data_IF_713649511025
#
_entry.id   IF_713649511025
#
_cell.length_a   1.000
_cell.length_b   1.000
_cell.length_c   1.000
_cell.angle_alpha   90.00
_cell.angle_beta   90.00
_cell.angle_gamma   90.00
#
_symmetry.space_group_name_H-M   'P 1'
#
loop_
_entity.id
_entity.type
_entity.pdbx_description
1 polymer ?
#
# COMPACT_ATOMS: atom_id res chain seq x y z
N UNK A 1 36.50 -33.43 9.45
CA UNK A 1 35.36 -32.24 9.61
C UNK A 1 35.17 -32.08 8.64
N UNK A 2 36.13 -31.16 7.63
CA UNK A 2 35.85 -30.11 6.28
C UNK A 2 34.30 -30.70 5.73
N UNK A 3 34.71 -32.51 5.28
CA UNK A 3 33.65 -32.72 4.56
C UNK A 3 32.14 -32.83 4.64
N UNK A 4 32.07 -33.06 5.97
CA UNK A 4 30.38 -32.83 6.42
C UNK A 4 29.88 -32.01 6.18
N UNK A 5 30.65 -30.59 6.42
CA UNK A 5 30.06 -29.15 6.31
C UNK A 5 30.05 -29.22 5.26
N UNK A 6 30.95 -29.61 3.95
CA UNK A 6 29.92 -28.79 2.37
C UNK A 6 29.06 -29.88 2.15
N UNK A 7 29.05 -31.11 3.08
CA UNK A 7 27.87 -32.02 2.26
C UNK A 7 26.38 -31.63 2.67
N UNK A 8 26.69 -31.20 3.76
CA UNK A 8 24.93 -30.34 4.38
C UNK A 8 24.54 -28.91 4.02
N UNK A 9 26.01 -28.17 3.56
CA UNK A 9 25.91 -26.99 2.40
C UNK A 9 25.45 -27.21 0.94
N UNK A 10 25.48 -28.72 0.56
CA UNK A 10 25.14 -29.16 -0.60
C UNK A 10 23.89 -29.60 -1.05
N UNK A 11 23.87 -30.35 0.27
CA UNK A 11 22.18 -30.56 0.85
C UNK A 11 21.06 -29.35 1.46
N UNK A 12 21.34 -28.65 1.58
CA UNK A 12 20.81 -27.21 2.02
C UNK A 12 20.05 -26.88 0.79
N UNK A 13 21.49 -26.47 -0.05
CA UNK A 13 21.47 -25.70 -1.34
C UNK A 13 20.06 -26.22 -2.36
N UNK A 14 20.45 -27.75 -2.55
CA UNK A 14 19.81 -28.81 -2.94
C UNK A 14 18.10 -28.79 -2.59
N UNK A 15 17.46 -28.96 -1.49
CA UNK A 15 16.60 -28.47 -0.90
C UNK A 15 15.92 -27.46 -0.78
N UNK A 16 16.32 -26.44 -1.05
CA UNK A 16 16.46 -24.88 -1.18
C UNK A 16 16.09 -24.20 -2.76
N UNK A 17 16.30 -25.37 -4.17
CA UNK A 17 16.30 -25.47 -5.36
C UNK A 17 15.36 -26.44 -5.63
N UNK A 18 14.62 -27.19 -4.34
CA UNK A 18 13.35 -27.84 -4.86
C UNK A 18 12.24 -27.32 -4.07
N UNK A 19 12.42 -26.37 -3.75
CA UNK A 19 11.22 -25.70 -2.78
C UNK A 19 10.84 -24.14 -3.00
N UNK A 20 11.70 -24.13 -4.44
CA UNK A 20 11.11 -23.25 -5.39
C UNK A 20 9.92 -23.42 -6.22
N UNK A 21 8.57 -22.65 -5.89
CA UNK A 21 7.58 -23.06 -6.21
C UNK A 21 7.72 -23.75 -7.79
N UNK A 22 7.59 -24.80 -7.80
CA UNK A 22 7.13 -25.13 -9.28
C UNK A 22 6.03 -24.48 -9.62
N UNK A 23 5.90 -23.44 -10.67
CA UNK A 23 5.02 -23.26 -10.94
C UNK A 23 4.39 -24.63 -12.13
N UNK A 24 3.40 -25.11 -11.79
CA UNK A 24 2.04 -25.51 -12.42
C UNK A 24 1.93 -24.21 -13.73
N UNK A 25 3.22 -24.74 -14.78
CA UNK A 25 2.52 -23.79 -16.49
C UNK A 25 0.75 -23.83 -16.05
N UNK A 26 0.32 -22.91 -15.45
CA UNK A 26 -1.46 -22.38 -16.68
C UNK A 26 -0.78 -22.82 -17.86
N UNK A 27 -1.43 -23.47 -18.53
CA UNK A 27 -0.98 -23.80 -20.25
C UNK A 27 -1.70 -21.75 -20.29
N UNK A 28 -0.55 -21.34 -21.22
CA UNK A 28 -1.06 -19.90 -21.40
C UNK A 28 -2.11 -19.97 -21.80
N UNK A 29 -3.19 -19.54 -21.47
CA UNK A 29 -4.52 -19.35 -22.16
C UNK A 29 -4.32 -17.91 -23.19
N UNK A 30 -3.84 -18.19 -24.29
CA UNK A 30 -3.95 -16.78 -25.07
C UNK A 30 -5.18 -15.93 -24.91
N UNK A 31 -5.21 -15.44 -24.60
CA UNK A 31 -6.27 -14.54 -24.53
C UNK A 31 -6.71 -14.00 -25.93
N UNK A 32 -7.59 -13.99 -25.98
CA UNK A 32 -8.21 -13.71 -27.79
C UNK A 32 -8.01 -12.25 -27.48
N UNK A 33 -7.50 -11.50 -28.73
CA UNK A 33 -7.55 -10.76 -29.80
C UNK A 33 -8.61 -9.39 -29.18
N UNK A 34 -9.06 -8.21 -29.21
CA UNK A 34 -9.75 -7.56 -29.46
C UNK A 34 -10.50 -7.60 -30.28
N UNK A 35 -11.91 -7.66 -30.15
CA UNK A 35 -12.98 -7.52 -31.64
C UNK A 35 -13.40 -6.23 -31.81
N UNK A 36 -12.93 -4.95 -31.54
CA UNK A 36 -12.86 -3.79 -31.78
C UNK A 36 -11.36 -3.07 -31.54
N UNK A 37 -10.48 -2.29 -32.19
CA UNK A 37 -9.44 -2.00 -32.10
C UNK A 37 -9.66 -0.32 -32.90
N UNK A 38 -9.55 0.86 -31.99
CA UNK A 38 -9.58 2.08 -32.62
C UNK A 38 -8.75 3.12 -31.97
N UNK A 39 -7.75 3.39 -33.15
CA UNK A 39 -6.73 4.58 -32.80
C UNK A 39 -6.73 5.47 -33.49
N UNK A 40 -6.47 6.78 -32.74
CA UNK A 40 -7.02 8.04 -32.95
C UNK A 40 -7.87 8.27 -33.78
N UNK A 41 -8.92 7.69 -33.83
CA UNK A 41 -9.89 7.43 -34.59
C UNK A 41 -10.14 6.86 -35.98
N UNK A 42 -8.95 6.19 -36.27
CA UNK A 42 -8.95 4.71 -36.93
C UNK A 42 -9.50 4.16 -36.46
N UNK A 43 -10.63 3.26 -37.35
CA UNK A 43 -10.99 1.90 -37.30
C UNK A 43 -9.99 0.71 -37.71
N UNK A 44 -9.25 0.32 -36.76
CA UNK A 44 -7.93 -0.66 -36.92
C UNK A 44 -9.00 -2.13 -36.89
N UNK A 45 -9.56 -2.73 -36.00
CA UNK A 45 -10.33 -3.98 -36.08
C UNK A 45 -11.39 -3.56 -36.10
N UNK A 46 -12.63 -4.39 -36.68
CA UNK A 46 -14.15 -4.39 -36.29
C UNK A 46 -14.74 -5.88 -36.39
N UNK A 47 -15.41 -6.48 -35.36
CA UNK A 47 -16.12 -7.38 -35.41
C UNK A 47 -14.87 -8.46 -35.46
N UNK A 48 -13.44 -8.56 -34.66
CA UNK A 48 -12.67 -9.37 -34.64
C UNK A 48 -11.64 -9.43 -36.48
N UNK A 49 -12.25 -8.56 -37.54
CA UNK A 49 -11.46 -8.20 -38.54
C UNK A 49 -10.40 -7.43 -38.65
N UNK A 50 -9.21 -7.41 -39.22
CA UNK A 50 -8.34 -6.15 -38.85
C UNK A 50 -9.04 -5.38 -40.54
N UNK A 51 -9.23 -3.94 -40.56
CA UNK A 51 -9.97 -2.87 -41.79
C UNK A 51 -8.49 -2.59 -42.44
N UNK A 52 -8.69 -2.04 -43.52
CA UNK A 52 -7.93 -1.09 -44.56
C UNK A 52 -7.70 0.06 -44.04
N UNK A 53 -6.82 0.70 -42.94
CA UNK A 53 -6.16 1.85 -42.76
C UNK A 53 -4.99 2.59 -43.42
N UNK A 54 -4.72 3.75 -42.97
CA UNK A 54 -3.40 4.44 -43.64
C UNK A 54 -2.48 3.92 -42.74
N UNK A 55 -1.10 3.59 -42.87
CA UNK A 55 -0.56 3.14 -41.84
C UNK A 55 0.02 4.75 -41.55
N UNK A 56 0.47 4.74 -40.02
CA UNK A 56 1.08 5.64 -39.77
C UNK A 56 2.61 5.12 -39.07
N UNK A 57 3.74 5.78 -39.41
CA UNK A 57 4.77 5.57 -39.25
C UNK A 57 5.23 5.22 -37.40
N UNK A 58 4.86 5.58 -36.78
CA UNK A 58 4.74 6.08 -35.50
C UNK A 58 4.17 4.72 -34.70
N UNK A 59 3.04 4.06 -35.40
CA UNK A 59 2.03 2.99 -34.65
C UNK A 59 2.02 1.70 -35.59
N UNK A 60 1.88 0.64 -35.06
CA UNK A 60 1.71 -0.48 -35.89
C UNK A 60 0.67 -1.80 -34.95
N UNK A 61 -0.22 -2.21 -35.39
CA UNK A 61 -0.58 -3.36 -34.80
C UNK A 61 -0.42 -4.81 -35.77
N UNK A 62 -0.37 -5.43 -34.93
CA UNK A 62 -0.21 -7.24 -34.85
C UNK A 62 -1.36 -7.59 -34.74
N UNK A 63 -2.24 -8.27 -35.55
CA UNK A 63 -3.39 -9.02 -34.84
C UNK A 63 -3.34 -10.35 -34.73
N UNK A 64 -2.27 -11.15 -34.26
CA UNK A 64 -1.95 -12.71 -34.47
C UNK A 64 -0.91 -12.31 -32.90
N UNK A 65 -0.54 -11.59 -32.43
CA UNK A 65 0.10 -11.28 -31.48
C UNK A 65 -1.09 -10.06 -30.20
N UNK A 66 -2.40 -9.51 -31.00
CA UNK A 66 -3.30 -8.81 -30.45
C UNK A 66 -2.57 -7.12 -29.75
N UNK A 67 -1.09 -7.20 -30.52
CA UNK A 67 -0.05 -6.07 -30.09
C UNK A 67 -0.15 -4.69 -30.68
N UNK A 68 -0.53 -3.97 -29.98
CA UNK A 68 0.25 -2.19 -30.67
C UNK A 68 1.20 -2.00 -30.17
N UNK A 69 2.36 -1.68 -31.38
CA UNK A 69 3.40 -1.19 -30.99
C UNK A 69 3.25 0.39 -31.47
N UNK A 70 3.87 1.34 -30.74
CA UNK A 70 3.90 2.64 -30.49
C UNK A 70 5.57 3.05 -30.51
N UNK A 71 5.65 3.78 -31.10
CA UNK A 71 7.33 4.27 -31.30
C UNK A 71 7.38 5.72 -31.71
N UNK A 72 7.56 6.91 -30.36
CA UNK A 72 7.46 8.13 -31.15
C UNK A 72 6.17 8.22 -31.35
N UNK A 73 4.89 7.75 -31.29
CA UNK A 73 3.58 8.51 -31.51
C UNK A 73 2.94 9.45 -30.52
N UNK A 74 2.08 9.85 -31.14
CA UNK A 74 0.89 11.00 -30.31
C UNK A 74 -0.35 10.93 -30.87
N UNK A 75 -1.23 10.46 -30.26
CA UNK A 75 -2.29 9.82 -30.46
C UNK A 75 -3.48 11.01 -29.31
N UNK A 76 -4.37 11.50 -30.66
CA UNK A 76 -5.55 11.70 -29.64
C UNK A 76 -6.43 11.68 -29.98
N UNK A 77 -7.48 11.92 -28.55
CA UNK A 77 -8.53 11.43 -28.30
C UNK A 77 -9.78 11.84 -29.52
N UNK A 78 -10.96 11.13 -29.30
CA UNK A 78 -11.93 11.29 -30.74
C UNK A 78 -13.45 11.15 -29.98
N UNK A 79 -14.04 12.46 -29.98
CA UNK A 79 -14.99 12.74 -29.40
C UNK A 79 -16.16 11.52 -29.97
N UNK A 80 -15.89 11.02 -31.30
CA UNK A 80 -17.35 10.14 -32.05
C UNK A 80 -16.55 8.49 -31.43
N UNK A 81 -15.56 8.40 -30.80
CA UNK A 81 -15.06 7.15 -29.53
C UNK A 81 -16.17 7.08 -28.42
N UNK A 82 -15.92 6.04 -28.05
CA UNK A 82 -16.43 5.77 -26.17
C UNK A 82 -15.61 6.82 -25.56
N UNK A 83 -16.11 7.27 -24.63
CA UNK A 83 -15.25 7.78 -23.77
C UNK A 83 -14.53 9.06 -24.15
N UNK A 84 -14.29 9.42 -25.47
CA UNK A 84 -13.29 10.19 -26.46
C UNK A 84 -12.11 9.46 -26.19
N UNK A 85 -12.29 7.89 -26.72
CA UNK A 85 -10.85 7.83 -26.09
C UNK A 85 -9.58 7.83 -27.76
N UNK A 86 -8.66 8.11 -27.50
CA UNK A 86 -7.25 7.63 -28.40
C UNK A 86 -7.05 6.60 -28.54
N UNK A 87 -7.04 5.98 -28.04
CA UNK A 87 -7.04 4.33 -28.05
C UNK A 87 -8.34 3.77 -27.27
N UNK A 88 -9.03 2.90 -28.15
CA UNK A 88 -10.38 2.07 -27.86
C UNK A 88 -10.37 0.53 -27.98
N UNK A 89 -10.26 -0.28 -27.38
CA UNK A 89 -10.34 -1.56 -27.59
C UNK A 89 -11.67 -2.08 -27.20
N UNK A 90 -12.36 -3.43 -27.42
CA UNK A 90 -13.20 -4.01 -26.80
C UNK A 90 -13.84 -5.52 -27.29
N UNK A 91 -13.29 -6.28 -25.43
CA UNK A 91 -13.28 -7.45 -25.69
C UNK A 91 -11.59 -8.06 -25.55
N UNK A 92 -11.69 -9.25 -25.30
CA UNK A 92 -10.27 -9.78 -25.39
C UNK A 92 -8.87 -9.04 -24.58
N UNK A 93 -7.74 -9.22 -25.14
CA UNK A 93 -6.96 -8.39 -24.57
C UNK A 93 -5.55 -7.98 -25.04
N UNK A 94 -5.58 -6.45 -25.37
CA UNK A 94 -4.81 -5.98 -25.94
C UNK A 94 -3.54 -5.48 -25.22
N UNK A 95 -2.45 -5.55 -26.00
CA UNK A 95 -1.28 -5.88 -25.75
C UNK A 95 -0.46 -4.41 -26.36
N UNK A 96 -0.20 -3.25 -25.46
CA UNK A 96 0.93 -1.75 -25.67
C UNK A 96 1.66 -2.09 -25.86
N UNK A 97 2.50 -1.96 -26.79
CA UNK A 97 4.04 -2.10 -26.50
C UNK A 97 4.42 -1.08 -27.01
N UNK A 98 5.26 -0.07 -25.97
CA UNK A 98 5.62 1.33 -26.50
C UNK A 98 7.59 1.24 -26.49
N UNK A 99 7.75 2.45 -27.29
CA UNK A 99 9.07 2.04 -27.73
C UNK A 99 9.62 3.70 -27.83
N UNK A 100 10.30 4.38 -27.58
CA UNK A 100 10.70 5.78 -27.63
C UNK A 100 9.61 6.66 -26.67
N UNK A 101 9.36 7.82 -27.05
CA UNK A 101 8.61 8.70 -25.97
C UNK A 101 6.92 8.52 -26.88
N UNK A 102 6.11 8.64 -26.14
CA UNK A 102 4.62 8.16 -26.81
C UNK A 102 3.60 9.28 -25.85
N UNK A 103 2.65 9.56 -26.33
CA UNK A 103 1.44 10.42 -25.94
C UNK A 103 0.39 9.71 -26.31
N UNK A 104 -0.41 9.94 -25.72
CA UNK A 104 -1.91 9.52 -25.83
C UNK A 104 -3.04 10.12 -25.04
N UNK A 105 -4.10 11.08 -25.51
CA UNK A 105 -4.87 11.92 -24.85
C UNK A 105 -6.02 11.66 -25.55
N UNK A 106 -7.20 11.84 -24.08
CA UNK A 106 -8.50 11.50 -24.35
C UNK A 106 -8.92 12.73 -24.89
N UNK A 107 -9.93 12.89 -25.40
CA UNK A 107 -11.25 14.03 -26.17
C UNK A 107 -11.87 14.54 -24.86
N UNK A 108 -11.88 16.07 -24.83
CA UNK A 108 -12.75 16.78 -23.76
C UNK A 108 -14.24 16.29 -24.00
N UNK A 109 -15.05 15.48 -23.27
CA UNK A 109 -16.20 15.18 -23.55
C UNK A 109 -17.13 14.95 -22.01
N UNK A 110 -17.82 14.84 -22.12
CA UNK A 110 -18.88 13.98 -21.19
C UNK A 110 -17.97 13.06 -19.66
N UNK A 111 -17.37 12.07 -20.55
CA UNK A 111 -16.19 11.42 -19.92
C UNK A 111 -14.92 11.41 -20.81
N UNK A 112 -13.80 10.88 -20.35
CA UNK A 112 -12.69 11.20 -21.15
C UNK A 112 -11.76 10.10 -20.65
N UNK A 113 -11.16 8.69 -21.61
CA UNK A 113 -10.31 8.23 -21.15
C UNK A 113 -9.24 8.28 -22.23
N UNK A 114 -7.75 8.28 -22.42
CA UNK A 114 -6.37 7.79 -23.11
C UNK A 114 -6.73 6.67 -23.42
N UNK A 115 -6.49 5.42 -22.92
CA UNK A 115 -6.74 4.38 -23.29
C UNK A 115 -7.97 3.52 -22.65
N UNK A 116 -9.02 2.90 -23.76
CA UNK A 116 -9.98 2.57 -23.03
C UNK A 116 -10.29 0.73 -23.62
N UNK A 117 -10.36 0.22 -22.96
CA UNK A 117 -10.57 -1.66 -22.96
C UNK A 117 -11.89 -1.68 -22.09
N UNK A 118 -13.15 -1.79 -23.17
CA UNK A 118 -14.76 -1.98 -22.99
C UNK A 118 -14.57 -3.53 -22.86
N UNK A 119 -15.42 -4.03 -22.62
CA UNK A 119 -16.11 -5.65 -22.30
C UNK A 119 -15.85 -6.57 -21.95
N UNK A 120 -15.32 -6.12 -20.62
CA UNK A 120 -14.15 -7.15 -19.38
C UNK A 120 -12.50 -7.21 -20.74
N UNK A 121 -13.00 -6.32 -21.55
CA UNK A 121 -11.38 -6.10 -22.16
C UNK A 121 -10.26 -5.35 -20.95
N UNK A 122 -9.06 -6.51 -21.32
CA UNK A 122 -7.62 -6.22 -20.78
C UNK A 122 -6.40 -5.34 -21.27
N UNK A 123 -5.84 -5.03 -20.34
CA UNK A 123 -4.79 -4.17 -21.41
C UNK A 123 -3.30 -4.41 -20.74
N UNK A 124 -2.12 -4.74 -21.27
CA UNK A 124 -1.16 -5.44 -20.96
C UNK A 124 -0.43 -4.06 -21.84
N UNK A 125 0.40 -3.69 -20.81
CA UNK A 125 1.26 -2.34 -21.26
C UNK A 125 2.79 -2.97 -21.13
N UNK A 126 3.49 -2.87 -22.14
CA UNK A 126 5.11 -3.52 -22.27
C UNK A 126 5.68 -2.72 -22.97
N UNK A 127 7.60 -3.43 -23.30
CA UNK A 127 8.47 -2.16 -23.81
C UNK A 127 9.38 -1.92 -22.93
N UNK A 128 10.02 -0.90 -23.15
CA UNK A 128 11.39 0.12 -22.66
C UNK A 128 10.74 1.36 -23.09
N UNK A 129 9.84 2.01 -23.54
CA UNK A 129 9.76 3.51 -24.04
C UNK A 129 8.77 3.83 -22.77
N UNK A 130 8.40 5.27 -22.71
CA UNK A 130 7.97 6.26 -22.12
C UNK A 130 6.69 6.20 -23.03
N UNK A 131 5.22 6.35 -21.85
CA UNK A 131 3.94 6.24 -22.59
C UNK A 131 2.86 7.48 -21.87
N UNK A 132 2.64 8.33 -21.81
CA UNK A 132 2.01 9.29 -20.87
C UNK A 132 0.57 9.19 -21.61
N UNK A 133 -0.20 8.60 -21.04
CA UNK A 133 -1.80 8.67 -21.00
C UNK A 133 -2.51 9.56 -20.08
N UNK A 134 -2.87 10.59 -20.58
CA UNK A 134 -3.80 11.79 -20.31
C UNK A 134 -4.98 11.92 -20.47
N UNK A 135 -6.12 11.39 -19.37
CA UNK A 135 -7.54 11.78 -20.11
C UNK A 135 -7.86 13.41 -20.30
N UNK A 136 -8.87 14.04 -20.77
CA UNK A 136 -9.48 14.84 -20.69
C UNK A 136 -10.04 15.58 -19.82
N UNK A 137 -10.30 16.93 -19.68
CA UNK A 137 -11.04 17.46 -18.40
C UNK A 137 -12.70 17.09 -18.89
N UNK A 138 -13.62 16.27 -17.92
CA UNK A 138 -14.66 15.81 -17.90
C UNK A 138 -15.56 15.93 -16.92
N UNK A 139 -16.82 15.06 -16.42
CA UNK A 139 -17.36 14.82 -15.51
C UNK A 139 -16.27 13.52 -15.21
N UNK A 140 -16.20 12.44 -15.45
CA UNK A 140 -15.25 11.60 -15.26
C UNK A 140 -14.16 11.26 -16.05
N UNK A 141 -12.54 11.45 -15.88
CA UNK A 141 -11.35 11.64 -16.70
C UNK A 141 -10.61 10.34 -16.07
N UNK A 142 -9.80 9.47 -17.41
CA UNK A 142 -9.43 8.38 -16.77
C UNK A 142 -7.96 8.95 -18.20
N UNK A 143 -6.52 8.94 -17.44
CA UNK A 143 -5.53 8.08 -18.14
C UNK A 143 -5.48 6.42 -18.57
N UNK A 144 -5.98 5.81 -17.59
CA UNK A 144 -6.32 4.54 -18.43
C UNK A 144 -7.23 3.84 -17.99
N UNK A 145 -8.18 3.16 -18.90
CA UNK A 145 -9.73 2.53 -17.88
C UNK A 145 -9.82 1.19 -18.55
N UNK A 146 -9.65 0.08 -17.93
CA UNK A 146 -10.06 -1.20 -18.34
C UNK A 146 -11.05 -1.32 -17.97
N UNK A 147 -11.86 -2.24 -18.70
CA UNK A 147 -13.49 -2.88 -17.86
C UNK A 147 -13.05 -4.65 -17.26
N UNK A 148 -11.97 -4.79 -17.60
CA UNK A 148 -11.01 -5.88 -17.34
C UNK A 148 -9.95 -5.45 -17.05
N UNK A 149 -8.93 -6.37 -16.37
CA UNK A 149 -7.42 -6.37 -15.86
C UNK A 149 -6.39 -4.93 -16.11
N UNK A 150 -5.36 -4.53 -15.59
CA UNK A 150 -4.29 -3.67 -16.20
C UNK A 150 -3.48 -4.51 -16.03
N UNK A 151 -2.42 -4.62 -16.74
CA UNK A 151 -1.06 -5.24 -16.33
C UNK A 151 0.08 -4.76 -17.10
N UNK A 152 1.15 -4.18 -15.87
CA UNK A 152 2.37 -3.67 -16.81
C UNK A 152 3.84 -4.48 -16.40
N UNK A 153 4.45 -4.97 -17.47
CA UNK A 153 5.43 -5.44 -17.60
C UNK A 153 6.58 -5.03 -18.02
N UNK A 154 6.61 -3.79 -18.66
CA UNK A 154 7.67 -3.39 -18.82
C UNK A 154 7.55 -1.57 -19.05
N UNK A 155 8.87 -1.15 -19.73
CA UNK A 155 8.43 0.24 -19.56
C UNK A 155 8.28 1.01 -18.80
N UNK A 156 8.32 2.84 -18.87
CA UNK A 156 7.37 3.54 -17.96
C UNK A 156 6.16 3.90 -18.57
N UNK A 157 4.88 3.87 -17.92
CA UNK A 157 3.40 4.31 -18.02
C UNK A 157 3.21 5.23 -17.20
N UNK A 158 2.81 6.47 -17.67
CA UNK A 158 2.59 7.71 -17.06
C UNK A 158 1.19 8.02 -17.14
N UNK A 159 -0.06 7.76 -16.05
CA UNK A 159 -1.30 7.47 -16.55
C UNK A 159 -1.78 8.83 -15.59
N UNK A 160 -2.75 10.03 -16.05
CA UNK A 160 -2.86 11.00 -15.20
C UNK A 160 -4.77 11.16 -15.79
N UNK A 161 -5.64 11.01 -14.37
CA UNK A 161 -6.96 11.72 -14.99
C UNK A 161 -7.06 13.31 -14.96
N UNK A 162 -7.41 14.10 -15.86
CA UNK A 162 -7.50 15.53 -15.44
C UNK A 162 -8.33 16.07 -14.65
N UNK A 163 -8.09 17.21 -14.50
CA UNK A 163 -9.26 17.75 -13.10
C UNK A 163 -10.94 17.61 -13.44
N UNK A 164 -11.83 16.94 -12.64
CA UNK A 164 -12.52 16.03 -13.08
C UNK A 164 -14.03 16.24 -11.74
N UNK A 165 -14.72 15.72 -11.89
CA UNK A 165 -15.78 15.18 -10.50
C UNK A 165 -14.93 13.66 -10.26
N UNK A 166 -14.82 12.71 -10.91
CA UNK A 166 -14.11 11.91 -10.57
C UNK A 166 -13.12 11.12 -11.59
N UNK A 167 -11.60 11.59 -10.83
CA UNK A 167 -10.52 11.66 -11.76
C UNK A 167 -9.70 10.36 -11.37
N UNK A 168 -9.14 9.35 -12.45
CA UNK A 168 -8.47 8.45 -12.36
C UNK A 168 -7.45 8.35 -12.88
N UNK A 169 -6.11 8.16 -12.45
CA UNK A 169 -5.10 7.56 -13.22
C UNK A 169 -5.17 6.03 -13.97
N UNK A 170 -5.60 5.52 -12.99
CA UNK A 170 -6.05 4.01 -13.80
C UNK A 170 -7.39 3.80 -13.21
N UNK A 171 -8.10 3.19 -14.13
CA UNK A 171 -9.24 2.44 -13.19
C UNK A 171 -9.29 1.22 -14.12
N UNK A 172 -9.64 -0.25 -13.38
CA UNK A 172 -9.40 -1.66 -13.85
C UNK A 172 -10.78 -2.36 -13.38
N UNK A 173 -11.61 -2.92 -13.31
CA UNK A 173 -12.04 -3.51 -12.47
C UNK A 173 -11.57 -5.26 -12.78
N UNK A 174 -11.21 -5.49 -13.21
CA UNK A 174 -10.55 -6.75 -12.91
C UNK A 174 -8.66 -6.56 -12.45
N UNK A 175 -9.05 -5.59 -11.52
CA UNK A 175 -7.79 -5.61 -11.09
C UNK A 175 -6.50 -4.68 -11.86
N UNK A 176 -5.54 -4.43 -11.01
CA UNK A 176 -4.15 -4.06 -11.30
C UNK A 176 -2.45 -4.91 -10.90
N UNK A 177 -2.08 -5.65 -12.05
CA UNK A 177 -0.94 -6.08 -11.82
C UNK A 177 0.67 -5.72 -12.43
N UNK A 178 1.39 -5.37 -11.18
CA UNK A 178 2.82 -4.48 -12.08
C UNK A 178 3.96 -5.98 -11.47
N UNK A 179 4.74 -6.38 -13.14
CA UNK A 179 5.60 -7.37 -12.39
C UNK A 179 6.96 -6.95 -13.16
N UNK A 180 6.99 -5.77 -13.10
CA UNK A 180 7.91 -4.71 -14.28
C UNK A 180 7.87 -3.42 -14.61
N UNK A 181 9.20 -2.99 -15.06
CA UNK A 181 8.42 -1.40 -15.48
C UNK A 181 8.45 -0.61 -14.33
N UNK A 182 7.85 1.02 -14.73
CA UNK A 182 7.14 1.74 -13.57
C UNK A 182 5.99 2.03 -14.15
N UNK A 183 5.25 2.16 -13.07
CA UNK A 183 3.61 2.85 -13.48
C UNK A 183 3.42 4.14 -12.38
N UNK A 184 3.37 4.92 -12.97
CA UNK A 184 2.74 6.62 -12.57
C UNK A 184 1.42 7.01 -12.61
N UNK A 185 0.43 6.42 -11.66
CA UNK A 185 -0.91 6.30 -12.01
C UNK A 185 -1.31 7.95 -10.91
N UNK A 186 -1.62 8.73 -11.64
CA UNK A 186 -2.31 10.48 -10.79
C UNK A 186 -3.63 10.68 -11.40
N UNK A 187 -4.17 10.83 -10.22
CA UNK A 187 -5.55 11.43 -10.22
C UNK A 187 -5.61 12.74 -9.94
N UNK A 188 -6.20 13.60 -10.76
CA UNK A 188 -6.10 14.76 -10.95
C UNK A 188 -7.20 15.41 -9.92
N UNK A 189 -7.06 17.12 -9.80
CA UNK A 189 -7.98 17.92 -8.76
C UNK A 189 -9.86 17.39 -9.01
N UNK A 190 -10.20 16.68 -8.36
CA UNK A 190 -11.71 16.61 -8.23
C UNK A 190 -12.57 16.17 -7.34
N UNK A 191 -13.50 15.90 -6.93
CA UNK A 191 -14.40 15.22 -5.92
C UNK A 191 -13.80 14.00 -5.48
N UNK A 192 -13.84 13.08 -6.13
CA UNK A 192 -13.18 12.08 -5.99
C UNK A 192 -11.89 11.46 -6.92
N UNK A 193 -10.60 11.52 -6.04
CA UNK A 193 -9.20 11.33 -7.25
C UNK A 193 -8.55 10.41 -6.38
N UNK A 194 -8.50 9.57 -7.33
CA UNK A 194 -7.62 7.88 -7.63
C UNK A 194 -6.42 8.26 -8.04
N UNK A 195 -5.25 7.56 -7.81
CA UNK A 195 -4.28 7.15 -8.48
C UNK A 195 -4.42 6.00 -9.22
N UNK A 196 -4.74 4.83 -8.57
CA UNK A 196 -5.29 3.49 -9.42
C UNK A 196 -6.49 2.86 -8.16
N UNK A 197 -7.18 2.84 -9.08
CA UNK A 197 -8.81 2.06 -8.51
C UNK A 197 -8.64 0.62 -9.18
N UNK A 198 -9.00 -0.40 -8.31
CA UNK A 198 -8.95 -1.62 -8.92
C UNK A 198 -10.48 -2.25 -8.18
N UNK A 199 -11.01 -2.72 -8.76
CA UNK A 199 -12.42 -3.50 -8.18
C UNK A 199 -11.84 -4.93 -7.37
N UNK A 200 -10.92 -5.31 -8.38
CA UNK A 200 -10.13 -6.87 -8.02
C UNK A 200 -8.93 -6.08 -7.06
N UNK A 201 -7.79 -7.53 -7.09
CA UNK A 201 -7.17 -7.24 -6.41
C UNK A 201 -5.58 -5.90 -6.82
N UNK A 202 -4.79 -5.69 -6.39
CA UNK A 202 -3.58 -4.85 -6.86
C UNK A 202 -2.27 -5.57 -6.57
N UNK A 203 -1.53 -6.28 -7.10
CA UNK A 203 -0.71 -7.00 -7.00
C UNK A 203 0.76 -6.02 -7.80
N UNK A 204 1.94 -6.00 -6.90
CA UNK A 204 2.95 -5.83 -7.40
C UNK A 204 4.23 -6.44 -7.22
N UNK A 205 4.25 -7.62 -8.14
CA UNK A 205 5.32 -8.47 -7.88
C UNK A 205 6.84 -8.04 -8.63
N UNK A 206 6.98 -7.00 -8.67
CA UNK A 206 8.07 -6.54 -9.57
C UNK A 206 7.94 -5.43 -10.01
N UNK A 207 9.02 -4.60 -10.43
CA UNK A 207 8.57 -2.79 -10.90
C UNK A 207 8.86 -1.89 -10.05
N UNK A 208 7.97 -0.65 -10.28
CA UNK A 208 7.74 0.33 -9.57
C UNK A 208 6.40 0.87 -9.52
N UNK A 209 5.31 1.28 -8.75
CA UNK A 209 4.70 2.22 -8.71
C UNK A 209 4.18 3.38 -7.99
N UNK A 210 4.05 4.45 -8.62
CA UNK A 210 3.54 5.53 -8.07
C UNK A 210 2.24 6.13 -8.28
N UNK A 211 1.26 5.90 -7.39
CA UNK A 211 0.16 6.01 -7.04
C UNK A 211 -0.52 7.05 -6.62
N UNK A 212 -0.74 8.19 -6.90
CA UNK A 212 -0.94 9.73 -6.50
C UNK A 212 -2.47 9.83 -6.36
N UNK A 213 -3.30 10.21 -5.97
CA UNK A 213 -4.61 10.40 -5.18
C UNK A 213 -4.40 12.42 -5.77
N UNK A 214 -5.17 13.43 -5.88
CA UNK A 214 -4.88 14.55 -6.24
C UNK A 214 -5.65 14.99 -5.40
N UNK A 215 -5.49 16.72 -5.08
CA UNK A 215 -6.61 17.11 -4.65
C UNK A 215 -8.30 17.08 -4.27
N UNK A 216 -9.02 16.51 -3.02
CA UNK A 216 -10.04 16.29 -3.10
C UNK A 216 -11.15 17.27 -2.27
N UNK A 217 -12.62 17.61 -3.28
CA UNK A 217 -13.45 17.82 -2.68
C UNK A 217 -14.31 17.14 -1.39
N UNK A 218 -14.11 16.07 -1.58
CA UNK A 218 -14.29 14.60 -0.76
C UNK A 218 -13.77 13.65 -0.70
N UNK A 219 -12.77 13.08 -1.19
CA UNK A 219 -12.06 11.79 -1.31
C UNK A 219 -10.78 11.93 -1.93
N UNK A 220 -9.41 11.73 -1.32
CA UNK A 220 -8.52 11.23 -2.07
C UNK A 220 -7.41 9.67 -1.94
N UNK A 221 -7.23 9.50 -2.41
CA UNK A 221 -6.66 7.52 -2.90
C UNK A 221 -5.90 7.37 -3.52
N UNK A 222 -4.38 7.24 -2.53
CA UNK A 222 -3.59 6.29 -3.52
C UNK A 222 -3.78 4.92 -4.41
N UNK A 223 -3.89 4.31 -3.68
CA UNK A 223 -4.39 3.14 -3.97
C UNK A 223 -5.82 2.56 -3.70
N UNK A 224 -6.39 2.17 -4.38
CA UNK A 224 -8.12 1.86 -3.78
C UNK A 224 -8.70 0.51 -4.29
N UNK A 225 -8.40 -0.63 -3.94
CA UNK A 225 -8.67 -2.02 -3.73
C UNK A 225 -10.89 -2.54 -3.37
N UNK A 226 -11.49 -2.33 -4.09
CA UNK A 226 -13.01 -2.70 -3.62
C UNK A 226 -13.07 -3.64 -2.67
N UNK A 227 -13.01 -4.84 -3.99
CA UNK A 227 -13.54 -6.16 -3.17
C UNK A 227 -11.99 -7.23 -3.16
N UNK A 228 -11.05 -6.52 -3.72
CA UNK A 228 -9.36 -6.92 -3.64
C UNK A 228 -8.70 -7.02 -2.63
N UNK A 229 -7.85 -7.46 -2.13
CA UNK A 229 -5.90 -7.26 -1.70
C UNK A 229 -5.46 -6.40 -2.46
N UNK A 230 -4.21 -5.87 -1.58
CA UNK A 230 -3.06 -4.92 -1.86
C UNK A 230 -1.82 -5.99 -1.81
N UNK A 231 -1.47 -6.49 -3.25
CA UNK A 231 0.15 -7.77 -2.53
C UNK A 231 1.06 -6.85 -3.17
N UNK A 232 2.06 -7.03 -2.12
CA UNK A 232 3.69 -6.33 -2.75
C UNK A 232 4.45 -7.46 -2.06
N UNK A 233 5.12 -8.09 -3.64
CA UNK A 233 6.29 -8.81 -3.11
C UNK A 233 7.25 -9.01 -4.28
N UNK A 234 8.35 -8.25 -3.58
CA UNK A 234 9.35 -7.94 -4.47
C UNK A 234 9.42 -6.87 -5.43
N UNK A 235 8.25 -6.34 -5.11
CA UNK A 235 8.17 -4.92 -6.19
C UNK A 235 8.08 -3.44 -4.99
N UNK A 236 8.41 -2.15 -5.70
CA UNK A 236 7.77 -1.36 -4.54
C UNK A 236 6.35 -0.50 -5.21
N UNK A 237 5.34 -0.03 -4.37
CA UNK A 237 4.48 0.88 -4.41
C UNK A 237 4.24 1.71 -3.60
N UNK A 238 4.57 3.34 -3.98
CA UNK A 238 4.12 4.50 -3.20
C UNK A 238 2.74 4.55 -3.54
N UNK A 239 1.73 5.07 -2.71
CA UNK A 239 0.64 5.14 -2.83
C UNK A 239 0.26 6.43 -1.83
N UNK A 240 0.03 7.93 -2.45
CA UNK A 240 0.26 8.67 -1.42
C UNK A 240 -1.04 9.41 -1.94
N UNK A 241 -2.10 9.98 -1.08
CA UNK A 241 -3.23 10.89 -1.73
C UNK A 241 -2.78 12.09 -1.47
N UNK A 242 -3.80 12.95 -2.15
CA UNK A 242 -4.18 14.25 -2.26
C UNK A 242 -4.62 14.84 -1.01
N UNK A 243 -4.71 16.29 -0.39
CA UNK A 243 -5.41 16.72 0.42
C UNK A 243 -6.95 16.45 0.06
N UNK A 244 -7.85 15.99 1.03
CA UNK A 244 -9.43 16.27 1.02
C UNK A 244 -10.02 16.95 2.06
N UNK A 245 -11.65 16.80 1.87
CA UNK A 245 -12.12 17.51 3.01
C UNK A 245 -12.97 16.07 3.77
N UNK A 246 -12.79 14.99 3.29
CA UNK A 246 -13.47 13.56 3.60
C UNK A 246 -12.97 12.93 4.42
N UNK A 247 -11.94 11.63 2.98
CA UNK A 247 -11.37 10.76 3.31
C UNK A 247 -9.56 11.21 2.31
N UNK A 248 -8.73 11.24 3.29
CA UNK A 248 -6.97 11.05 2.24
C UNK A 248 -6.82 9.92 2.72
N UNK A 249 -6.26 9.00 2.27
CA UNK A 249 -5.81 7.02 2.18
C UNK A 249 -4.60 6.90 1.41
N UNK A 250 -3.62 7.20 1.84
CA UNK A 250 -2.83 6.33 0.59
C UNK A 250 -2.97 5.11 0.16
N UNK A 251 -3.50 3.87 1.19
CA UNK A 251 -3.83 2.54 0.76
C UNK A 251 -5.37 2.51 1.14
N UNK A 252 -6.52 2.01 0.45
CA UNK A 252 -7.51 1.55 0.89
C UNK A 252 -7.90 0.02 0.71
N UNK A 253 -8.05 -0.97 1.07
CA UNK A 253 -8.57 -2.37 0.84
C UNK A 253 -9.77 -2.31 1.27
N UNK A 254 -10.82 -1.98 0.89
CA UNK A 254 -12.15 -1.78 1.69
C UNK A 254 -12.82 -3.55 2.37
N UNK A 255 -12.62 -4.22 1.73
CA UNK A 255 -13.01 -5.71 2.16
C UNK A 255 -11.60 -6.74 2.05
N UNK A 256 -10.88 -6.56 1.52
CA UNK A 256 -9.96 -6.78 1.38
C UNK A 256 -8.36 -6.71 2.46
N UNK A 257 -7.70 -7.56 2.39
CA UNK A 257 -5.95 -7.38 3.16
C UNK A 257 -4.89 -6.93 2.50
N UNK A 258 -4.19 -5.98 3.22
CA UNK A 258 -2.54 -5.50 2.36
C UNK A 258 -1.65 -6.44 3.22
N UNK A 259 -0.72 -7.31 2.04
CA UNK A 259 0.75 -7.94 2.35
C UNK A 259 1.45 -7.27 1.91
N UNK A 260 2.77 -6.97 2.87
CA UNK A 260 3.93 -7.01 2.04
C UNK A 260 5.20 -7.74 2.50
N UNK A 261 5.36 -8.86 1.44
CA UNK A 261 6.60 -9.73 1.68
C UNK A 261 7.41 -10.00 0.91
N UNK A 262 8.42 -10.85 0.74
CA UNK A 262 9.73 -11.36 -0.06
C UNK A 262 10.60 -9.69 -0.64
N UNK A 263 10.70 -9.10 0.24
CA UNK A 263 11.70 -8.19 -0.24
C UNK A 263 10.64 -7.00 -1.01
N UNK A 264 9.07 -6.96 -0.92
CA UNK A 264 8.58 -5.75 -1.41
C UNK A 264 8.37 -4.33 -0.68
N UNK A 265 8.68 -3.54 -0.99
CA UNK A 265 8.19 -2.30 -0.15
C UNK A 265 6.84 -1.38 -0.59
N UNK A 266 6.04 -1.23 0.69
CA UNK A 266 5.02 -0.50 0.46
C UNK A 266 4.96 0.83 1.27
N UNK A 267 5.13 2.07 0.58
CA UNK A 267 4.86 3.26 1.41
C UNK A 267 3.84 4.22 1.11
N UNK A 268 2.76 4.03 2.10
CA UNK A 268 1.08 4.83 2.37
C UNK A 268 1.41 5.95 2.80
N UNK A 269 0.90 6.84 2.42
CA UNK A 269 0.75 8.64 3.01
C UNK A 269 -0.70 8.99 2.66
N UNK A 270 -1.25 9.17 3.93
CA UNK A 270 -2.94 9.97 3.71
C UNK A 270 -2.08 11.32 4.04
N UNK A 271 -2.83 12.46 3.24
CA UNK A 271 -2.41 14.10 3.85
C UNK A 271 -3.90 14.63 4.32
N UNK A 272 -3.85 15.50 4.97
CA UNK A 272 -4.86 16.38 5.15
C UNK A 272 -6.35 16.39 5.01
N UNK A 273 -7.08 15.82 6.09
CA UNK A 273 -8.59 15.41 5.79
C UNK A 273 -9.55 15.40 7.00
N UNK A 274 -10.75 15.32 7.02
CA UNK A 274 -11.92 15.05 8.22
C UNK A 274 -11.42 13.95 8.68
N UNK A 275 -10.48 12.52 7.91
CA UNK A 275 -10.16 11.26 8.58
C UNK A 275 -9.09 11.23 7.75
N UNK A 276 -7.79 10.72 8.28
CA UNK A 276 -6.67 10.64 7.33
C UNK A 276 -5.78 8.88 7.68
N UNK A 277 -5.52 8.53 6.86
CA UNK A 277 -5.06 6.96 6.75
C UNK A 277 -3.80 7.00 5.80
N UNK A 278 -2.62 6.27 6.64
CA UNK A 278 -1.52 5.37 5.78
C UNK A 278 -2.04 4.40 5.23
N UNK A 279 -2.76 3.35 5.71
CA UNK A 279 -3.43 2.26 5.27
C UNK A 279 -4.75 1.89 5.94
N UNK A 280 -5.62 1.38 5.56
CA UNK A 280 -6.90 0.86 5.60
C UNK A 280 -7.54 -0.63 4.96
N UNK A 281 -7.65 -1.31 5.89
CA UNK A 281 -7.79 -2.78 5.40
C UNK A 281 -8.97 -3.89 6.45
N UNK A 282 -9.13 -4.54 5.95
CA UNK A 282 -9.48 -5.62 6.64
C UNK A 282 -8.47 -6.60 7.68
N UNK A 283 -7.51 -6.77 7.02
CA UNK A 283 -6.17 -7.55 7.76
C UNK A 283 -4.79 -7.08 7.22
N UNK A 284 -3.90 -6.33 8.02
CA UNK A 284 -2.68 -6.28 7.31
C UNK A 284 -1.45 -7.27 7.61
N UNK A 285 -0.66 -7.99 7.16
CA UNK A 285 0.39 -9.09 6.81
C UNK A 285 1.44 -8.15 6.41
N UNK A 286 3.16 -8.24 7.83
CA UNK A 286 4.26 -7.89 7.03
C UNK A 286 4.70 -9.35 7.86
N UNK A 287 5.49 -9.50 6.35
CA UNK A 287 5.97 -11.38 6.18
C UNK A 287 7.69 -11.06 5.72
N UNK A 288 8.37 -12.30 6.22
CA UNK A 288 9.65 -12.23 6.21
C UNK A 288 10.56 -11.15 5.26
N UNK A 289 11.08 -10.52 4.34
CA UNK A 289 11.54 -9.09 4.31
C UNK A 289 10.50 -8.24 4.21
N UNK A 290 9.61 -7.84 3.64
CA UNK A 290 8.65 -6.80 3.69
C UNK A 290 8.93 -5.65 4.82
N UNK A 291 8.84 -4.81 3.66
CA UNK A 291 8.79 -3.42 4.33
C UNK A 291 7.74 -2.39 4.19
N UNK A 292 6.53 -1.80 5.17
CA UNK A 292 5.59 -1.63 5.41
C UNK A 292 5.96 -0.13 5.96
N UNK A 293 5.55 1.35 5.64
CA UNK A 293 5.54 2.36 5.93
C UNK A 293 4.22 2.84 5.95
N UNK A 294 3.37 3.24 6.52
CA UNK A 294 2.22 3.83 6.79
C UNK A 294 1.74 5.23 7.61
N UNK A 295 1.57 5.95 6.73
CA UNK A 295 1.72 7.14 7.79
C UNK A 295 0.09 8.25 7.35
N UNK A 296 -0.40 8.53 8.58
CA UNK A 296 -1.71 9.13 8.76
C UNK A 296 -0.90 10.83 8.48
N UNK A 297 -1.86 11.39 7.61
CA UNK A 297 -2.21 12.63 7.79
C UNK A 297 -2.67 13.41 8.68
N UNK A 298 -2.85 14.86 8.59
CA UNK A 298 -3.57 15.53 9.97
C UNK A 298 -5.00 15.29 9.39
N UNK A 299 -5.83 14.98 10.95
CA UNK A 299 -6.99 14.89 10.76
C UNK A 299 -7.80 15.99 11.88
N UNK A 300 -8.59 16.72 11.11
CA UNK A 300 -9.33 17.86 11.46
C UNK A 300 -10.56 17.39 11.93
N UNK A 301 -11.51 16.47 11.66
CA UNK A 301 -13.06 16.28 12.26
C UNK A 301 -12.89 14.58 13.12
N UNK A 302 -12.22 14.10 12.39
CA UNK A 302 -12.18 12.67 12.95
C UNK A 302 -10.97 11.93 13.18
N UNK A 303 -10.39 11.29 13.01
CA UNK A 303 -9.07 10.27 13.47
C UNK A 303 -8.10 10.68 12.58
N UNK A 304 -6.98 10.26 12.79
CA UNK A 304 -5.25 10.16 12.42
C UNK A 304 -4.82 8.79 12.43
N UNK A 305 -4.78 7.89 11.87
CA UNK A 305 -4.00 6.63 11.60
C UNK A 305 -2.99 6.29 10.45
N UNK A 306 -1.83 5.91 11.18
CA UNK A 306 -1.34 5.11 10.46
C UNK A 306 -1.48 3.96 9.71
N UNK A 307 -1.68 2.89 10.68
CA UNK A 307 -3.03 1.54 10.26
C UNK A 307 -4.10 1.59 10.86
N UNK A 308 -5.14 1.34 10.56
CA UNK A 308 -6.39 0.92 10.35
C UNK A 308 -6.79 -0.33 10.13
N UNK A 309 -6.95 -1.07 11.08
CA UNK A 309 -7.64 -2.32 10.69
C UNK A 309 -8.96 -2.14 11.49
N UNK A 310 -10.30 -1.45 10.96
CA UNK A 310 -11.02 -1.19 11.74
C UNK A 310 -12.15 -1.84 12.16
N UNK A 311 -12.82 -3.18 11.10
CA UNK A 311 -14.09 -4.51 10.88
C UNK A 311 -13.52 -5.18 12.09
N UNK A 312 -14.82 -6.38 13.12
CA UNK A 312 -14.64 -6.58 13.69
C UNK A 312 -14.11 -7.98 13.48
N UNK A 313 -13.19 -8.46 14.47
CA UNK A 313 -12.07 -9.72 14.22
C UNK A 313 -11.40 -9.57 13.37
N UNK A 314 -11.21 -8.09 12.75
CA UNK A 314 -9.94 -7.71 12.10
C UNK A 314 -8.05 -7.63 12.65
N UNK A 315 -7.02 -8.06 11.84
CA UNK A 315 -5.94 -8.21 12.34
C UNK A 315 -4.47 -7.40 12.06
N UNK A 316 -3.43 -7.27 12.50
CA UNK A 316 -2.30 -6.75 12.05
C UNK A 316 -1.30 -7.86 13.02
N UNK A 317 -0.57 -8.69 11.57
CA UNK A 317 0.03 -9.69 12.00
C UNK A 317 1.23 -9.54 11.10
N UNK A 318 2.65 -9.19 12.18
CA UNK A 318 4.23 -9.23 11.45
C UNK A 318 4.76 -10.46 12.29
N UNK A 319 5.02 -11.20 10.98
CA UNK A 319 6.19 -12.02 10.80
C UNK A 319 7.30 -12.18 10.66
N UNK A 320 7.48 -11.55 10.10
CA UNK A 320 9.06 -10.56 9.45
C UNK A 320 8.85 -9.56 9.08
N UNK A 321 9.93 -8.66 8.65
CA UNK A 321 10.47 -7.76 7.68
C UNK A 321 9.84 -6.28 8.68
N UNK A 322 9.65 -5.43 8.17
CA UNK A 322 9.45 -3.95 9.26
C UNK A 322 8.08 -3.28 8.95
N UNK A 323 7.16 -3.36 9.84
CA UNK A 323 5.86 -2.33 9.96
C UNK A 323 6.23 -1.04 10.58
N UNK A 324 6.56 0.26 9.91
CA UNK A 324 6.52 1.27 10.14
C UNK A 324 5.01 2.19 10.05
N UNK A 325 4.02 2.03 11.66
CA UNK A 325 2.89 2.71 11.60
C UNK A 325 2.77 4.32 12.04
N UNK A 326 2.60 5.33 11.74
CA UNK A 326 2.84 6.72 12.24
C UNK A 326 1.19 7.26 11.84
N UNK A 327 0.73 7.71 12.88
CA UNK A 327 -0.01 8.68 12.77
C UNK A 327 -0.11 10.40 12.51
N UNK A 328 -0.83 11.04 12.06
CA UNK A 328 -0.71 12.53 11.75
C UNK A 328 -1.32 12.79 13.09
N UNK A 329 -0.91 14.50 13.11
CA UNK A 329 -1.53 15.22 14.28
C UNK A 329 -3.41 15.40 14.24
N UNK A 330 -4.16 15.39 15.26
CA UNK A 330 -5.60 15.48 14.89
C UNK A 330 -6.00 16.12 15.85
N UNK A 331 -6.84 16.93 15.76
CA UNK A 331 -7.98 18.25 16.20
C UNK A 331 -8.98 17.41 16.63
N UNK A 332 -10.08 17.13 16.34
CA UNK A 332 -11.42 16.75 16.97
C UNK A 332 -11.59 14.84 16.77
N UNK A 333 -10.77 14.31 16.38
CA UNK A 333 -10.36 12.97 16.57
C UNK A 333 -8.99 12.75 17.45
N UNK A 334 -8.75 10.89 17.57
CA UNK A 334 -7.80 10.33 18.09
C UNK A 334 -6.71 10.11 17.13
N UNK A 335 -5.79 10.18 17.35
CA UNK A 335 -4.48 10.06 16.47
C UNK A 335 -3.86 8.24 17.29
N UNK A 336 -3.56 7.54 15.87
CA UNK A 336 -3.46 6.14 15.98
C UNK A 336 -2.31 5.76 15.18
N UNK A 337 -1.04 5.17 15.92
CA UNK A 337 -0.40 4.38 15.10
C UNK A 337 -0.64 3.70 14.41
N UNK A 338 -1.39 2.29 15.23
CA UNK A 338 -2.17 1.04 14.75
C UNK A 338 -3.24 1.22 15.31
N UNK A 339 -4.67 1.22 14.76
CA UNK A 339 -5.86 0.47 15.46
C UNK A 339 -6.17 -0.33 14.87
N UNK A 340 -6.41 -1.04 15.89
CA UNK A 340 -7.99 -2.32 15.92
C UNK A 340 -8.66 -2.76 16.23
N UNK A 341 -10.16 -3.02 15.62
CA UNK A 341 -11.68 -3.28 15.57
C UNK A 341 -11.47 -4.22 16.88
N UNK A 342 -13.29 -4.47 17.17
CA UNK A 342 -13.26 -5.20 17.96
C UNK A 342 -12.96 -6.58 17.95
N UNK A 343 -12.58 -7.49 18.70
CA UNK A 343 -12.82 -8.96 18.30
C UNK A 343 -11.15 -8.96 17.87
N UNK A 344 -10.51 -8.02 17.51
CA UNK A 344 -9.58 -8.11 16.45
C UNK A 344 -7.87 -8.32 17.64
N UNK A 345 -6.97 -8.07 16.73
CA UNK A 345 -5.24 -9.10 17.10
C UNK A 345 -4.32 -8.10 16.35
N UNK A 346 -3.32 -8.31 17.34
CA UNK A 346 -2.28 -7.35 16.85
C UNK A 346 -1.27 -8.68 17.17
N UNK A 347 -0.19 -9.07 16.31
CA UNK A 347 0.50 -10.31 16.56
C UNK A 347 1.85 -9.96 15.82
N UNK A 348 3.06 -10.31 16.34
CA UNK A 348 4.30 -10.00 16.16
C UNK A 348 5.02 -11.42 16.67
N UNK A 349 5.28 -12.15 15.70
CA UNK A 349 5.66 -13.34 15.80
C UNK A 349 7.84 -13.37 15.46
N UNK A 350 7.86 -12.21 14.83
CA UNK A 350 9.24 -11.73 14.17
C UNK A 350 9.11 -10.48 13.79
N UNK A 351 10.50 -10.13 13.17
CA UNK A 351 10.49 -8.34 12.56
C UNK A 351 10.24 -7.28 13.42
N UNK A 352 10.12 -6.39 12.97
CA UNK A 352 10.65 -4.87 13.60
C UNK A 352 8.67 -3.99 13.22
N UNK A 353 8.85 -3.91 14.21
CA UNK A 353 7.11 -2.93 14.46
C UNK A 353 7.28 -1.90 15.11
N UNK A 354 7.04 0.13 14.36
CA UNK A 354 7.16 0.76 14.88
C UNK A 354 5.91 1.43 15.02
N UNK A 355 4.99 1.81 16.07
CA UNK A 355 3.81 2.51 16.48
C UNK A 355 3.92 3.27 17.17
N UNK A 356 3.37 4.86 16.11
CA UNK A 356 3.36 6.19 16.37
C UNK A 356 2.41 6.42 16.69
N UNK A 357 1.47 7.25 17.57
CA UNK A 357 0.37 8.32 17.64
C UNK A 357 1.04 9.44 17.84
N UNK A 358 0.75 10.16 16.98
CA UNK A 358 1.06 11.71 17.31
C UNK A 358 0.01 12.20 18.16
N UNK A 359 0.12 13.70 18.33
CA UNK A 359 -0.57 14.73 19.39
C UNK A 359 -1.77 14.24 18.95
N UNK A 360 -3.22 14.46 19.99
CA UNK A 360 -4.55 15.26 19.80
C UNK A 360 -4.93 16.05 20.55
N UNK A 361 -5.64 16.99 20.11
CA UNK A 361 -5.85 18.00 20.77
C UNK A 361 -6.72 17.89 21.84
N UNK A 362 -8.09 17.48 21.39
CA UNK A 362 -9.50 16.86 22.10
C UNK A 362 -9.48 16.04 22.14
N UNK A 363 -8.89 14.87 22.00
CA UNK A 363 -9.01 13.48 22.23
C UNK A 363 -7.89 12.57 22.92
N UNK A 364 -7.67 11.67 22.27
CA UNK A 364 -6.64 10.52 22.38
C UNK A 364 -5.38 10.67 21.50
N UNK A 365 -4.30 9.91 21.76
CA UNK A 365 -3.67 9.21 21.01
C UNK A 365 -2.82 8.20 21.44
N UNK A 366 -2.66 7.59 21.03
CA UNK A 366 -2.34 5.84 20.91
C UNK A 366 -1.12 5.16 19.78
N UNK A 367 0.24 4.84 20.29
CA UNK A 367 0.87 3.91 19.67
C UNK A 367 -0.03 2.62 19.13
N UNK A 368 -0.42 1.71 19.55
CA UNK A 368 -1.31 0.30 19.35
C UNK A 368 -2.69 0.65 20.08
N UNK A 369 -3.66 0.56 19.65
CA UNK A 369 -5.35 1.16 20.13
C UNK A 369 -5.65 -0.40 19.54
N UNK A 370 -6.52 -1.31 20.27
CA UNK A 370 -7.58 -2.00 19.87
C UNK A 370 -8.81 -2.37 21.01
N UNK A 371 -9.92 -2.23 20.46
CA UNK A 371 -10.79 -1.95 21.25
C UNK A 371 -11.50 -2.64 22.45
N UNK A 372 -11.32 -4.19 21.66
CA UNK A 372 -11.43 -5.47 22.24
C UNK A 372 -10.78 -6.63 21.81
N UNK A 373 -9.37 -6.97 22.07
CA UNK A 373 -8.64 -8.23 21.71
C UNK A 373 -7.14 -7.79 22.24
N UNK A 374 -6.80 -8.63 21.51
CA UNK A 374 -5.08 -9.11 22.50
C UNK A 374 -4.03 -8.49 21.64
N UNK A 375 -3.17 -7.90 22.34
CA UNK A 375 -1.92 -7.97 21.71
C UNK A 375 -0.91 -8.83 21.68
N UNK A 376 -0.19 -9.56 21.03
CA UNK A 376 0.64 -10.71 21.17
C UNK A 376 2.17 -10.67 20.78
N UNK A 377 3.22 -10.59 21.46
CA UNK A 377 4.60 -10.49 20.86
C UNK A 377 5.10 -11.67 21.15
N UNK A 378 5.38 -12.70 20.41
CA UNK A 378 6.07 -14.21 20.81
C UNK A 378 7.61 -14.01 20.37
N UNK A 379 7.95 -13.06 19.65
CA UNK A 379 9.14 -12.73 18.60
C UNK A 379 9.15 -11.14 18.09
N UNK A 380 10.27 -11.04 17.81
CA UNK A 380 10.71 -9.76 16.93
C UNK A 380 10.42 -8.28 18.13
N UNK A 381 10.88 -7.37 17.56
CA UNK A 381 10.96 -6.50 18.72
C UNK A 381 9.48 -4.99 18.00
N UNK A 382 8.73 -4.60 19.44
CA UNK A 382 7.52 -3.92 18.88
C UNK A 382 8.12 -2.37 19.40
N UNK A 383 8.32 -1.65 19.33
CA UNK A 383 8.89 -0.07 19.39
C UNK A 383 7.32 0.89 19.28
N UNK A 384 6.60 1.08 20.54
CA UNK A 384 4.90 2.12 20.77
C UNK A 384 5.19 3.25 21.52
N UNK A 385 4.59 4.43 20.64
CA UNK A 385 4.60 5.98 21.23
C UNK A 385 3.55 6.68 21.31
N UNK A 386 3.17 7.22 22.12
CA UNK A 386 2.14 8.25 22.23
C UNK A 386 2.35 9.64 22.05
N UNK A 387 1.59 10.84 21.52
CA UNK A 387 2.01 11.90 21.22
C UNK A 387 1.30 12.07 22.76
N UNK A 388 1.31 14.03 22.84
CA UNK A 388 0.53 14.84 23.72
C UNK A 388 -0.77 14.35 23.27
N UNK A 389 -1.86 14.32 24.68
CA UNK A 389 -3.48 14.39 24.12
C UNK A 389 -3.95 14.95 25.12
N UNK A 390 -5.28 15.79 24.75
CA UNK A 390 -6.11 15.82 26.11
C UNK A 390 -6.57 15.04 26.79
N UNK A 391 -7.24 13.72 26.24
CA UNK A 391 -7.71 12.45 27.03
C UNK A 391 -6.75 11.62 27.49
N UNK A 392 -6.92 10.04 26.79
CA UNK A 392 -5.80 9.43 27.45
C UNK A 392 -4.54 9.13 26.18
N UNK A 393 -3.11 9.53 26.35
CA UNK A 393 -2.60 9.43 25.95
C UNK A 393 -1.37 7.64 26.47
N UNK A 394 -1.38 7.01 25.42
CA UNK A 394 -0.99 5.47 26.12
C UNK A 394 -0.66 4.79 24.71
N UNK A 395 1.09 4.30 24.56
CA UNK A 395 1.60 3.67 23.55
C UNK A 395 0.77 2.58 23.46
N UNK A 396 0.76 1.34 24.23
CA UNK A 396 -0.04 0.31 23.62
C UNK A 396 -1.77 0.41 24.88
N UNK A 397 -2.77 0.43 24.01
CA UNK A 397 -4.04 -0.21 24.58
C UNK A 397 -4.95 -1.09 24.13
N UNK A 398 -5.02 -2.14 24.77
CA UNK A 398 -5.88 -3.46 24.96
C UNK A 398 -7.06 -3.31 26.01
N UNK A 399 -8.04 -2.91 25.13
CA UNK A 399 -9.40 -2.62 26.15
C UNK A 399 -9.69 -3.27 27.13
N UNK A 400 -10.82 -4.11 26.73
CA UNK A 400 -11.24 -5.33 27.87
C UNK A 400 -10.18 -6.90 27.54
N UNK A 401 -8.97 -7.01 26.89
CA UNK A 401 -8.51 -8.21 26.32
C UNK A 401 -7.32 -8.02 27.51
N UNK A 402 -5.95 -8.36 26.26
CA UNK A 402 -4.33 -8.89 27.30
C UNK A 402 -3.39 -8.37 26.19
N UNK A 403 -2.26 -7.93 27.14
CA UNK A 403 -1.08 -7.56 26.55
C UNK A 403 -0.37 -8.50 26.86
N UNK A 404 -0.06 -9.90 26.06
CA UNK A 404 1.09 -10.66 25.97
C UNK A 404 2.29 -10.46 25.11
N UNK A 405 3.39 -10.45 26.05
CA UNK A 405 5.20 -10.50 25.77
C UNK A 405 5.36 -11.92 26.14
N UNK A 406 5.73 -13.24 25.16
CA UNK A 406 6.23 -14.64 25.62
C UNK A 406 7.51 -14.28 24.55
N UNK A 407 7.99 -15.38 25.57
CA UNK A 407 9.35 -15.93 24.48
C UNK A 407 10.27 -15.12 24.76
N UNK A 408 10.92 -15.05 23.42
CA UNK A 408 11.75 -14.03 22.79
C UNK A 408 11.23 -12.44 22.25
N UNK A 409 10.09 -12.52 22.36
CA UNK A 409 9.20 -11.02 22.22
C UNK A 409 9.73 -9.82 23.01
N UNK A 410 9.80 -8.83 22.20
CA UNK A 410 10.45 -7.95 22.58
C UNK A 410 9.18 -6.10 22.63
N UNK A 411 8.76 -5.62 23.75
CA UNK A 411 8.06 -4.66 23.99
C UNK A 411 8.66 -3.24 24.57
N UNK A 412 8.95 -2.36 23.79
CA UNK A 412 9.43 -0.98 24.53
C UNK A 412 8.06 0.46 23.83
N UNK A 413 7.40 0.37 25.41
CA UNK A 413 6.55 1.39 25.18
C UNK A 413 6.02 2.78 26.12
N UNK A 414 6.06 3.85 25.85
CA UNK A 414 6.14 5.05 26.74
C UNK A 414 5.38 4.78 27.86
N UNK A 415 3.94 4.04 27.61
CA UNK A 415 2.96 3.66 28.25
C UNK A 415 2.27 2.70 27.64
N UNK A 416 1.37 1.73 29.21
CA UNK A 416 0.44 0.76 29.08
C UNK A 416 -0.82 1.16 29.93
N UNK A 417 -2.07 0.70 29.49
CA UNK A 417 -3.54 0.42 29.87
C UNK A 417 -3.30 -0.90 31.00
N UNK A 418 -2.81 -1.64 30.32
CA UNK A 418 -2.50 -3.07 31.17
C UNK A 418 -0.95 -3.37 31.12
N UNK A 419 -0.89 -3.83 32.39
CA UNK A 419 1.08 -4.46 32.31
C UNK A 419 1.02 -5.61 31.53
N UNK A 420 1.91 -5.84 30.39
CA UNK A 420 1.93 -7.04 29.82
C UNK A 420 2.01 -8.55 30.63
N UNK A 421 1.72 -9.51 30.22
CA UNK A 421 1.75 -10.34 30.98
C UNK A 421 2.70 -11.49 29.97
N UNK A 422 2.91 -12.89 30.54
CA UNK A 422 4.11 -13.98 29.83
C UNK A 422 5.79 -13.66 30.55
N UNK A 423 6.39 -14.36 30.28
CA UNK A 423 7.78 -14.09 30.26
C UNK A 423 8.84 -14.03 29.41
N UNK A 424 8.43 -13.10 28.46
CA UNK A 424 9.08 -12.65 26.96
C UNK A 424 9.68 -10.78 27.89
N UNK A 425 10.55 -10.18 27.12
CA UNK A 425 11.03 -8.99 27.58
C UNK A 425 10.33 -7.50 27.29
N UNK A 426 10.17 -6.77 27.88
CA UNK A 426 9.67 -5.06 27.92
C UNK A 426 10.16 -4.20 29.16
N UNK A 427 10.05 -3.40 28.33
CA UNK A 427 10.38 -1.77 28.96
C UNK A 427 9.08 -0.79 28.64
N UNK A 428 8.54 -0.73 29.79
CA UNK A 428 7.52 0.87 30.34
C UNK A 428 7.92 2.11 30.78
N UNK A 429 8.36 3.15 30.23
CA UNK A 429 9.43 4.43 30.48
C UNK A 429 8.73 5.45 30.69
N UNK A 430 7.53 5.59 30.46
CA UNK A 430 6.64 7.10 30.54
C UNK A 430 5.45 7.45 31.45
N UNK A 431 5.43 5.83 32.32
CA UNK A 431 4.72 6.11 33.71
C UNK A 431 5.86 5.31 34.86
N UNK A 432 4.70 5.32 35.55
CA UNK A 432 5.52 4.12 36.57
C UNK A 432 5.60 2.84 36.24
N UNK A 433 6.64 2.30 35.84
CA UNK A 433 7.08 0.84 35.07
C UNK A 433 8.27 0.14 35.72
N UNK A 434 8.48 -0.60 35.10
CA UNK A 434 9.34 -1.74 35.77
C UNK A 434 9.85 -2.10 33.90
N UNK A 435 11.41 -2.78 34.21
CA UNK A 435 11.72 -3.44 33.51
C UNK A 435 11.57 -5.10 33.62
N UNK A 436 10.85 -5.72 32.64
CA UNK A 436 10.94 -7.41 32.44
C UNK A 436 12.26 -7.94 31.43
N UNK A 437 12.57 -9.41 32.39
CA UNK A 437 13.60 -10.00 31.29
C UNK A 437 14.98 -9.46 30.88
N UNK A 438 15.70 -9.39 29.88
CA UNK A 438 16.99 -8.75 29.38
C UNK A 438 16.15 -8.40 27.92
N UNK A 439 16.05 -7.01 28.57
CA UNK A 439 15.66 -5.59 27.57
C UNK A 439 16.66 -5.08 27.11
N UNK A 440 17.21 -5.27 25.55
CA UNK A 440 17.91 -4.40 24.90
C UNK A 440 17.61 -2.76 23.79
N UNK A 441 17.71 -1.58 24.37
CA UNK A 441 17.24 -0.57 23.82
C UNK A 441 17.36 -0.72 21.86
N UNK A 442 16.59 -0.63 21.15
CA UNK A 442 16.78 -0.60 20.11
C UNK A 442 16.75 1.18 19.15
N UNK A 443 16.35 2.02 20.30
CA UNK A 443 15.89 3.61 19.67
C UNK A 443 16.18 4.20 20.83
N UNK A 444 16.96 5.52 21.02
CA UNK A 444 16.86 6.70 21.70
C UNK A 444 15.65 6.73 22.59
N UNK A 445 15.72 6.49 23.82
CA UNK A 445 14.66 7.12 24.76
C UNK A 445 14.78 8.09 25.90
N UNK A 446 13.93 8.72 26.18
CA UNK A 446 14.44 9.50 27.42
C UNK A 446 13.24 9.08 28.94
N UNK A 447 13.48 8.75 30.08
CA UNK A 447 12.30 8.76 31.18
C UNK A 447 12.05 9.78 31.64
N UNK A 448 11.02 10.36 32.03
CA UNK A 448 10.89 11.71 32.18
C UNK A 448 11.11 12.29 33.43
N UNK A 449 11.46 13.13 34.12
CA UNK A 449 11.36 13.82 35.92
C UNK A 449 10.97 13.22 36.90
N UNK A 450 9.29 12.63 36.21
CA UNK A 450 8.01 12.48 37.21
C UNK A 450 8.25 10.69 36.83
N UNK A 451 8.63 10.09 36.42
CA UNK A 451 8.76 8.74 36.01
C UNK A 451 9.97 8.02 37.18
N UNK A 452 9.42 6.96 37.53
CA UNK A 452 9.97 5.83 38.24
C UNK A 452 10.01 4.37 37.60
N UNK A 453 11.44 3.93 37.62
CA UNK A 453 11.68 2.93 36.65
C UNK A 453 12.51 1.79 37.47
N UNK A 454 11.36 0.70 37.90
CA UNK A 454 12.47 -0.01 38.37
C UNK A 454 13.20 -1.33 37.86
N UNK A 455 14.00 -1.81 38.23
CA UNK A 455 15.05 -3.09 37.05
C UNK A 455 14.94 -4.15 38.64
N UNK A 456 14.25 -4.22 38.47
CA UNK A 456 13.97 -6.05 39.37
C UNK A 456 15.60 -6.91 39.45
N UNK A 457 15.49 -7.62 40.05
CA UNK A 457 16.86 -8.47 40.63
C UNK A 457 16.37 -9.55 39.40
N UNK A 458 17.65 -9.72 38.66
CA UNK A 458 17.90 -11.12 37.06
C UNK A 458 17.42 -10.21 36.59
N UNK A 459 16.45 -8.68 36.29
CA UNK A 459 16.54 -8.05 34.81
C UNK A 459 17.27 -7.97 34.78
N UNK A 460 17.16 -7.22 32.97
CA UNK A 460 19.05 -6.34 32.33
C UNK A 460 18.40 -5.49 32.08
N UNK A 461 18.84 -4.24 31.32
CA UNK A 461 18.33 -3.06 30.09
C UNK A 461 20.06 -2.67 29.99
N UNK A 462 20.00 -2.94 28.90
CA UNK A 462 21.06 -3.09 27.83
C UNK A 462 21.16 -1.47 26.92
N UNK A 463 21.98 -0.77 26.97
CA UNK A 463 21.74 0.47 26.04
C UNK A 463 23.41 0.07 25.10
N UNK A 464 23.20 0.10 23.50
CA UNK A 464 23.87 0.00 22.75
C UNK A 464 24.61 1.08 22.72
N UNK A 465 25.93 0.92 22.25
CA UNK A 465 26.39 1.68 21.94
C UNK A 465 26.48 2.91 20.60
N UNK A 466 25.18 3.04 19.72
CA UNK A 466 25.22 3.87 18.80
C UNK A 466 22.84 4.28 19.57
N UNK A 467 22.81 3.82 21.08
CA UNK A 467 21.83 4.34 21.13
C UNK A 467 21.80 5.22 22.96
N UNK A 468 20.89 6.15 22.85
CA UNK A 468 21.13 6.78 24.23
C UNK A 468 19.99 6.73 25.18
N UNK A 469 19.76 6.77 26.22
CA UNK A 469 19.42 6.24 27.09
C UNK A 469 19.52 7.84 27.52
N UNK A 470 18.52 8.70 27.72
CA UNK A 470 18.77 10.16 28.58
C UNK A 470 17.82 10.11 29.86
N UNK A 471 17.80 10.02 31.29
CA UNK A 471 17.21 9.94 32.12
C UNK A 471 17.27 11.02 33.09
N UNK A 472 15.83 11.79 32.98
CA UNK A 472 15.49 12.70 33.79
C UNK A 472 14.74 12.55 34.95
N UNK A 473 14.47 11.15 35.07
CA UNK A 473 13.92 10.58 36.13
C UNK A 473 14.65 9.88 37.30
N UNK A 474 14.07 8.36 37.83
CA UNK A 474 14.56 7.89 38.81
C UNK A 474 14.84 6.48 38.65
N UNK A 475 15.84 5.49 38.37
CA UNK A 475 16.06 4.01 38.05
C UNK A 475 16.40 3.56 39.22
N UNK A 476 15.91 2.42 40.08
CA UNK A 476 15.91 1.92 41.10
C UNK A 476 15.91 -0.17 40.73
#
# INVERSE_FOLDING_TARGET
MKTKKLLAALLSVLIMLLMMPVSVFADETVTPPPNSLIVGGVEVVKNGEVQSYTPDTTWSYDHSEATLTLNGATINGNSSVQFGAGIYSEGGTLTIKFEGENSVTGANDSSSAAIYAADSGNLVFSGSGTLTAEGGEATFSYGVYADGGVTVSGGKLDATGDEATFSYGVYADGGVEVSGGTLTATGGEANRSFGAFAADDVMVSGGKVNATGGTATSNSFGVYSFSGNVTVSGGTLEAISGAATYESIGVYALEGGVTVSDNGTLTAEGKTAASSYGVRAFSISVEETGALTAIGGAATMYSSYGVSAGSSGSSVTVSGGMLSATSGESVNGSSYGIFVGSGGTVTVSDGIVFAEGKNSTNFNSYGIFILQGTVTVSGGIVNVTSGVAKGTSCGVHAGNGNISVLDAGELLSNKVNLFPVGDGNWLIYGQTGSVQGNVVLTQDITIPADVEITIPAGATLTIPTDVTLTNDGTII
#
